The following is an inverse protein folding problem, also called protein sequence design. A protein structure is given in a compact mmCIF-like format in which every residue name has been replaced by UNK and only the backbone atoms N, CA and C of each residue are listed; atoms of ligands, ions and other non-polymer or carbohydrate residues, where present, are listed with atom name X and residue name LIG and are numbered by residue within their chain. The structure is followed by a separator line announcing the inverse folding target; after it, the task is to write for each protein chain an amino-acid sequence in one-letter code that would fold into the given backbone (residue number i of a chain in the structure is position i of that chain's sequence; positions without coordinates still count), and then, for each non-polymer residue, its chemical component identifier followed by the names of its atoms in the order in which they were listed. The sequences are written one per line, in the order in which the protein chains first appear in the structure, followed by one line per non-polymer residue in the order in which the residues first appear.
data_IF_206428513860
#
_entry.id   IF_206428513860
#
_cell.length_a   1.000
_cell.length_b   1.000
_cell.length_c   1.000
_cell.angle_alpha   90.00
_cell.angle_beta   90.00
_cell.angle_gamma   90.00
#
_symmetry.space_group_name_H-M   'P 1'
#
loop_
_entity.id
_entity.type
_entity.pdbx_description
1 polymer ?
#
# COMPACT_ATOMS: atom_id res chain seq x y z
N UNK A 1 12.73 -14.00 -1.53
CA UNK A 1 11.26 -13.48 -2.22
C UNK A 1 11.66 -12.06 -2.44
N UNK A 2 11.28 -11.26 -3.65
CA UNK A 2 11.52 -9.55 -3.74
C UNK A 2 10.30 -9.32 -4.58
N UNK A 3 10.29 -7.84 -4.39
CA UNK A 3 9.03 -7.21 -5.73
C UNK A 3 9.76 -6.88 -6.85
N UNK A 4 9.00 -7.70 -7.72
CA UNK A 4 9.18 -7.95 -8.94
C UNK A 4 8.87 -6.27 -9.79
N UNK A 5 9.77 -5.46 -10.44
CA UNK A 5 9.19 -4.22 -11.15
C UNK A 5 9.88 -3.96 -12.17
N UNK A 6 9.04 -2.87 -12.93
CA UNK A 6 9.93 -2.34 -14.42
C UNK A 6 10.95 -1.68 -14.07
N UNK A 7 11.64 -0.75 -15.26
CA UNK A 7 12.56 -0.11 -15.25
C UNK A 7 12.16 1.22 -14.41
N UNK A 8 11.17 1.86 -14.01
CA UNK A 8 10.36 2.80 -13.70
C UNK A 8 9.66 2.27 -11.99
N UNK A 9 10.26 1.76 -11.09
CA UNK A 9 10.14 1.12 -10.14
C UNK A 9 8.78 0.91 -10.40
N UNK A 10 7.62 -0.02 -10.81
CA UNK A 10 6.17 -0.27 -11.36
C UNK A 10 5.95 -1.66 -11.22
N UNK A 11 5.54 -1.86 -10.00
CA UNK A 11 5.30 -3.21 -10.16
C UNK A 11 4.62 -3.81 -11.21
N UNK A 12 5.07 -5.21 -11.41
CA UNK A 12 4.83 -6.17 -12.18
C UNK A 12 3.70 -7.12 -11.61
N UNK A 13 3.44 -7.44 -10.47
CA UNK A 13 2.28 -8.01 -9.96
C UNK A 13 1.06 -7.69 -10.19
N UNK A 14 0.03 -8.40 -10.48
CA UNK A 14 -1.50 -8.16 -10.79
C UNK A 14 -2.00 -8.35 -9.56
N UNK A 15 -2.68 -7.15 -8.67
CA UNK A 15 -4.14 -7.52 -7.54
C UNK A 15 -4.83 -7.76 -7.83
N UNK A 16 -5.71 -8.59 -8.13
CA UNK A 16 -6.89 -9.14 -8.27
C UNK A 16 -6.93 -9.63 -9.89
N UNK A 17 -7.76 -9.22 -10.66
CA UNK A 17 -8.32 -9.51 -12.22
C UNK A 17 -9.47 -8.37 -12.37
N UNK A 18 -9.64 -8.54 -13.95
CA UNK A 18 -10.08 -7.46 -14.15
C UNK A 18 -11.97 -7.73 -13.93
N UNK A 19 -12.15 -8.94 -13.31
CA UNK A 19 -13.81 -8.86 -12.94
C UNK A 19 -13.58 -8.92 -11.41
N UNK A 20 -12.74 -8.53 -10.70
CA UNK A 20 -12.66 -8.29 -9.23
C UNK A 20 -11.34 -7.90 -9.17
N UNK A 21 -10.99 -6.17 -9.46
CA UNK A 21 -9.89 -5.79 -9.00
C UNK A 21 -9.23 -5.44 -7.26
N UNK A 22 -9.16 -6.65 -7.03
CA UNK A 22 -8.96 -6.47 -5.24
C UNK A 22 -8.10 -8.17 -4.90
N UNK A 23 -7.26 -7.44 -3.68
CA UNK A 23 -6.59 -8.54 -3.46
C UNK A 23 -5.94 -8.28 -2.10
N UNK A 24 -6.67 -9.25 -0.95
CA UNK A 24 -5.74 -9.51 0.22
C UNK A 24 -4.82 -10.48 0.11
N UNK A 25 -3.35 -9.98 0.88
CA UNK A 25 -2.04 -11.21 1.05
C UNK A 25 -1.97 -10.76 2.42
N UNK A 26 -1.29 -12.11 2.76
CA UNK A 26 -0.73 -12.25 4.25
C UNK A 26 0.62 -12.34 4.18
N UNK A 27 1.79 -11.04 4.55
CA UNK A 27 2.94 -11.35 4.54
C UNK A 27 3.92 -10.93 5.60
N UNK A 28 5.37 -11.55 6.07
CA UNK A 28 6.09 -11.51 6.52
C UNK A 28 7.56 -10.75 6.31
N UNK A 29 7.80 -9.75 7.15
CA UNK A 29 9.49 -9.25 6.19
C UNK A 29 10.36 -10.18 6.26
N UNK A 30 10.20 -11.07 7.29
CA UNK A 30 11.36 -12.32 6.84
C UNK A 30 11.22 -12.92 5.52
N UNK A 31 10.26 -13.03 4.51
CA UNK A 31 9.66 -13.53 3.70
C UNK A 31 11.35 -13.25 2.56
N UNK A 32 11.63 -11.59 2.98
CA UNK A 32 12.39 -11.31 1.67
C UNK A 32 13.52 -11.63 2.40
N UNK A 33 14.69 -11.68 1.20
CA UNK A 33 16.08 -12.33 1.72
C UNK A 33 16.96 -10.53 2.74
N UNK A 34 16.62 -9.73 2.21
CA UNK A 34 16.90 -8.40 2.79
C UNK A 34 16.00 -8.09 4.25
N UNK A 35 14.84 -8.64 4.77
CA UNK A 35 13.95 -8.39 5.46
C UNK A 35 13.57 -7.05 5.33
N UNK A 36 13.41 -6.76 3.63
CA UNK A 36 12.92 -5.52 3.22
C UNK A 36 11.71 -5.62 2.43
N UNK A 37 10.74 -4.78 1.67
CA UNK A 37 10.50 -4.86 0.30
C UNK A 37 10.84 -3.87 -0.22
N UNK A 38 11.58 -4.00 -1.66
CA UNK A 38 12.18 -2.92 -2.11
C UNK A 38 11.10 -1.24 -2.23
N UNK A 39 11.51 -0.57 -2.96
CA UNK A 39 10.52 0.67 -3.32
C UNK A 39 9.86 0.63 -4.64
N UNK A 40 8.43 0.55 -4.73
CA UNK A 40 7.71 -0.02 -5.93
C UNK A 40 6.65 1.22 -5.23
N UNK A 41 5.53 1.17 -6.84
CA UNK A 41 4.13 1.64 -6.73
C UNK A 41 3.28 0.96 -7.67
N UNK A 42 2.17 0.81 -7.75
CA UNK A 42 1.02 0.56 -8.26
C UNK A 42 0.13 1.85 -8.20
N UNK A 43 -0.87 1.50 -9.67
CA UNK A 43 -2.14 2.10 -9.42
C UNK A 43 -3.42 1.87 -8.50
N UNK A 44 -2.93 0.72 -8.09
CA UNK A 44 -4.44 0.51 -6.96
C UNK A 44 -3.93 1.20 -5.74
N UNK A 45 -5.21 1.20 -5.05
CA UNK A 45 -5.34 1.96 -3.49
C UNK A 45 -4.56 1.28 -2.37
N UNK A 46 -3.73 1.03 -1.89
CA UNK A 46 -3.35 -0.54 -0.54
C UNK A 46 -3.34 0.51 0.77
N UNK A 47 -4.03 -0.33 1.39
CA UNK A 47 -4.31 -0.64 2.58
C UNK A 47 -3.64 -1.34 3.42
N UNK A 48 -2.49 -1.36 4.78
CA UNK A 48 -2.31 -2.27 4.90
C UNK A 48 -2.13 -2.17 6.61
N UNK A 49 -2.40 -3.63 6.89
CA UNK A 49 -2.57 -3.50 8.51
C UNK A 49 -1.78 -4.34 8.80
N UNK A 50 -1.05 -3.74 10.04
CA UNK A 50 -0.18 -4.53 10.75
C UNK A 50 -0.22 -5.31 11.82
N UNK A 51 -0.23 -6.45 11.74
CA UNK A 51 -0.64 -7.65 12.56
C UNK A 51 0.08 -8.19 13.87
N UNK A 52 1.41 -7.99 13.56
CA UNK A 52 2.72 -8.32 15.02
C UNK A 52 3.65 -7.32 14.20
N UNK A 53 4.51 -7.07 15.26
CA UNK A 53 5.48 -6.50 15.03
C UNK A 53 5.95 -5.21 14.68
N UNK A 54 7.22 -4.53 14.17
CA UNK A 54 7.10 -3.17 13.89
C UNK A 54 7.71 -3.22 11.96
N UNK A 55 7.31 -1.95 11.71
CA UNK A 55 7.96 -1.76 10.00
C UNK A 55 8.31 -0.76 10.29
N UNK A 56 9.66 -0.44 9.36
CA UNK A 56 9.55 1.14 9.29
C UNK A 56 9.54 1.52 7.61
N UNK A 57 7.83 2.13 7.51
CA UNK A 57 7.52 2.42 6.15
C UNK A 57 7.80 3.57 5.69
N UNK A 58 8.04 3.54 4.61
CA UNK A 58 8.70 4.67 3.41
C UNK A 58 7.43 4.93 2.64
N UNK A 59 7.04 6.42 2.37
CA UNK A 59 6.54 6.54 1.71
C UNK A 59 7.28 8.34 0.84
N UNK A 60 7.51 8.21 -0.14
CA UNK A 60 7.84 9.48 -1.11
C UNK A 60 9.07 9.80 0.22
N UNK A 61 9.30 10.52 0.37
CA UNK A 61 10.08 11.32 1.61
C UNK A 61 9.65 11.02 3.07
N UNK A 62 8.79 10.55 3.32
CA UNK A 62 8.10 10.49 4.72
C UNK A 62 8.58 9.08 4.82
N UNK A 63 8.69 9.30 6.28
CA UNK A 63 8.88 8.13 7.31
C UNK A 63 7.70 7.63 8.09
N UNK A 64 7.44 6.50 8.02
CA UNK A 64 6.44 5.75 9.47
C UNK A 64 7.08 5.08 10.18
N UNK A 65 7.23 5.26 11.77
CA UNK A 65 7.50 3.94 12.28
C UNK A 65 6.32 3.07 12.61
N UNK A 66 5.83 2.19 11.97
CA UNK A 66 4.92 1.39 11.97
C UNK A 66 4.48 -0.10 13.28
N UNK A 67 3.31 0.53 14.25
CA UNK A 67 3.68 -0.92 15.37
C UNK A 67 1.95 -2.09 14.83
N UNK A 68 2.05 -2.70 15.85
CA UNK A 68 1.14 -3.70 15.75
C UNK A 68 -0.22 -2.63 15.95
N UNK A 69 -1.18 -2.80 15.16
CA UNK A 69 -2.69 -2.19 15.35
C UNK A 69 -2.44 -1.12 14.18
N UNK A 70 -1.53 -0.56 13.77
CA UNK A 70 -1.54 0.82 13.17
C UNK A 70 -2.05 0.05 11.19
N UNK A 71 -2.77 1.23 10.98
CA UNK A 71 -3.20 0.73 9.48
C UNK A 71 -2.25 2.50 8.70
N UNK A 72 -1.84 1.88 7.55
CA UNK A 72 -1.71 2.90 6.41
C UNK A 72 -2.49 2.48 5.26
N UNK A 73 -2.95 4.12 4.95
CA UNK A 73 -3.47 4.05 3.90
C UNK A 73 -2.58 4.65 2.62
N UNK A 74 -2.16 3.98 1.63
CA UNK A 74 -1.54 4.62 0.55
C UNK A 74 -2.09 4.84 -0.87
N UNK A 75 -2.01 5.96 -1.39
CA UNK A 75 -2.82 6.67 -2.05
C UNK A 75 -1.99 5.99 -3.53
N UNK A 76 -2.89 5.91 -5.06
CA UNK A 76 -2.26 5.31 -6.27
C UNK A 76 -2.02 5.83 -6.54
N UNK A 77 -0.56 5.08 -7.12
CA UNK A 77 0.65 5.36 -7.70
C UNK A 77 1.96 6.48 -6.86
N UNK A 78 1.55 5.86 -5.54
CA UNK A 78 2.73 6.48 -4.29
C UNK A 78 3.85 5.48 -4.26
N UNK A 79 4.91 5.91 -4.77
CA UNK A 79 6.64 5.30 -4.13
C UNK A 79 6.45 4.70 -2.51
N UNK A 80 6.50 3.74 -2.54
CA UNK A 80 6.65 3.07 -1.08
C UNK A 80 7.74 1.79 -0.79
N UNK A 81 8.33 1.72 0.16
CA UNK A 81 8.81 0.60 0.58
C UNK A 81 8.79 0.34 1.94
N UNK A 82 9.36 -1.14 2.48
CA UNK A 82 9.32 -1.76 4.09
C UNK A 82 10.29 -1.93 4.35
N UNK A 83 10.41 -1.69 6.23
CA UNK A 83 11.97 -1.83 6.16
C UNK A 83 11.88 -2.44 7.70
N UNK A 84 12.53 -3.78 8.05
CA UNK A 84 12.69 -4.13 9.61
C UNK A 84 13.37 -3.20 10.58
N UNK A 85 12.41 -3.58 11.94
CA UNK A 85 13.23 -2.26 12.36
C UNK A 85 13.55 -3.16 13.42
N UNK A 86 14.75 -2.58 14.27
CA UNK A 86 15.77 -3.59 15.79
C UNK A 86 15.48 -5.27 15.16
N UNK A 87 15.66 -5.63 14.16
CA UNK A 87 15.74 -7.19 13.51
C UNK A 87 14.58 -7.82 14.43
N UNK A 88 13.58 -7.04 14.32
CA UNK A 88 12.02 -7.64 14.68
C UNK A 88 11.43 -7.92 13.43
N UNK A 89 10.78 -9.26 13.38
CA UNK A 89 10.36 -9.81 12.15
C UNK A 89 8.73 -8.64 12.26
N UNK A 90 7.98 -8.77 11.14
CA UNK A 90 6.85 -8.03 10.73
C UNK A 90 5.35 -8.58 10.00
N UNK A 91 4.45 -8.97 10.36
CA UNK A 91 3.47 -9.68 9.84
C UNK A 91 2.53 -8.32 9.58
N UNK A 92 2.19 -8.35 8.72
CA UNK A 92 1.38 -7.39 7.96
C UNK A 92 0.37 -7.74 6.40
N UNK A 93 -0.88 -7.19 6.76
CA UNK A 93 -1.49 -7.39 5.64
C UNK A 93 -2.54 -6.33 4.37
N UNK A 94 -1.91 -6.10 3.57
CA UNK A 94 -1.99 -5.65 2.49
C UNK A 94 -3.13 -5.62 1.71
N UNK A 95 -4.14 -4.90 1.42
CA UNK A 95 -5.58 -5.10 0.96
C UNK A 95 -5.06 -3.52 -0.25
N UNK A 96 -5.04 -4.45 -1.16
CA UNK A 96 -5.30 -3.48 -2.61
C UNK A 96 -6.69 -3.66 -3.80
N UNK A 97 -6.54 -2.68 -4.21
CA UNK A 97 -7.71 -2.46 -5.16
C UNK A 97 -7.57 -1.62 -6.15
N UNK A 98 -7.99 -1.37 -6.96
CA UNK A 98 -8.62 -0.76 -8.27
C UNK A 98 -9.68 0.43 -7.59
N UNK A 99 -9.46 1.41 -7.88
CA UNK A 99 -10.31 2.64 -7.73
C UNK A 99 -11.48 2.38 -8.21
N UNK A 100 -11.67 1.84 -9.29
CA UNK A 100 -12.81 1.52 -10.12
C UNK A 100 -13.71 0.46 -9.39
N UNK A 101 -13.16 -0.20 -8.49
CA UNK A 101 -13.86 -0.76 -7.52
C UNK A 101 -14.93 -0.54 -6.58
N UNK A 102 -14.68 0.85 -6.05
CA UNK A 102 -15.24 1.83 -5.45
C UNK A 102 -16.57 2.40 -6.57
N UNK A 103 -16.25 3.38 -7.43
CA UNK A 103 -17.04 4.21 -8.65
C UNK A 103 -17.73 3.68 -9.58
N UNK A 104 -17.47 2.40 -10.28
CA UNK A 104 -18.42 1.55 -10.55
C UNK A 104 -17.92 1.81 -11.99
N UNK A 105 -17.86 3.22 -12.63
CA UNK A 105 -17.72 3.66 -14.17
C UNK A 105 -17.47 4.89 -13.87
N UNK A 106 -16.27 5.59 -15.13
CA UNK A 106 -15.27 6.54 -15.03
C UNK A 106 -16.46 7.42 -15.21
N UNK A 107 -16.07 8.78 -14.71
CA UNK A 107 -16.85 10.16 -14.67
C UNK A 107 -18.16 9.40 -13.78
N UNK A 108 -18.98 8.61 -13.13
CA UNK A 108 -19.81 8.88 -12.38
C UNK A 108 -20.07 9.95 -10.85
N UNK A 109 -20.66 9.68 -10.23
CA UNK A 109 -20.46 10.95 -9.30
C UNK A 109 -20.35 10.34 -8.42
N UNK A 110 -19.89 9.13 -7.82
CA UNK A 110 -18.83 9.13 -6.90
C UNK A 110 -17.59 8.99 -7.93
N UNK A 111 -17.34 8.31 -9.03
CA UNK A 111 -16.14 9.21 -9.05
C UNK A 111 -15.80 10.45 -9.12
N UNK A 112 -16.54 11.15 -9.82
CA UNK A 112 -16.42 12.60 -9.52
C UNK A 112 -16.32 13.57 -8.44
N UNK A 113 -16.70 13.27 -7.48
CA UNK A 113 -17.38 13.48 -5.86
C UNK A 113 -16.23 13.35 -4.88
N UNK A 114 -15.92 12.01 -4.77
CA UNK A 114 -15.11 11.55 -3.90
C UNK A 114 -14.33 11.18 -4.11
N UNK A 115 -13.70 10.24 -5.25
CA UNK A 115 -12.74 9.21 -5.60
C UNK A 115 -11.48 10.08 -6.37
N UNK A 116 -11.81 10.88 -7.84
CA UNK A 116 -11.15 11.62 -8.17
C UNK A 116 -10.19 12.24 -7.00
N UNK A 117 -11.15 13.72 -6.61
CA UNK A 117 -10.43 14.56 -5.55
C UNK A 117 -9.39 13.86 -5.04
N UNK A 118 -9.43 12.67 -4.49
CA UNK A 118 -8.56 11.60 -3.43
C UNK A 118 -6.92 11.45 -4.63
N UNK A 119 -7.32 10.53 -5.22
CA UNK A 119 -6.55 9.60 -6.02
C UNK A 119 -5.59 10.80 -7.20
N UNK A 120 -5.81 11.77 -7.48
CA UNK A 120 -5.23 12.73 -8.17
C UNK A 120 -4.78 13.88 -7.31
N UNK A 121 -4.77 14.07 -6.09
CA UNK A 121 -4.10 14.82 -5.31
C UNK A 121 -2.87 14.21 -4.66
N UNK A 122 -1.97 15.23 -5.40
CA UNK A 122 -0.39 15.04 -4.95
C UNK A 122 -0.23 15.39 -3.42
N UNK A 123 -1.09 15.91 -2.92
CA UNK A 123 -0.58 16.29 -1.34
C UNK A 123 -1.12 15.09 -0.53
N UNK A 124 -1.91 13.90 -0.69
CA UNK A 124 -2.54 13.10 -0.05
C UNK A 124 -1.70 11.83 -1.01
N UNK A 125 -0.54 11.36 0.01
CA UNK A 125 0.29 10.33 -0.44
C UNK A 125 -0.19 9.49 0.70
N UNK A 126 -0.18 9.60 1.80
CA UNK A 126 -0.71 8.41 2.76
C UNK A 126 -1.14 8.82 3.71
N UNK A 127 -1.76 8.39 4.82
CA UNK A 127 -2.78 8.49 6.02
C UNK A 127 -2.72 7.61 7.19
N UNK A 128 -1.95 7.74 7.95
CA UNK A 128 -1.63 6.79 9.48
C UNK A 128 -2.64 6.64 10.29
N UNK A 129 -3.23 5.51 10.32
CA UNK A 129 -4.10 5.41 11.17
C UNK A 129 -3.71 4.56 12.10
N UNK A 130 -3.70 4.85 13.44
CA UNK A 130 -3.61 4.28 14.92
C UNK A 130 -4.91 3.92 15.97
N UNK A 131 -4.54 3.15 17.11
CA UNK A 131 -5.79 2.81 17.62
C UNK A 131 -6.59 3.99 18.43
N UNK A 132 -5.59 5.22 18.66
CA UNK A 132 -6.30 6.28 18.97
C UNK A 132 -7.48 6.98 18.17
N UNK A 133 -7.19 7.07 16.90
CA UNK A 133 -8.44 7.12 16.27
C UNK A 133 -9.86 6.20 15.88
#
# INVERSE_FOLDING_TARGET
MQIVTNQFQKELKKHGNDHFPFLVSYHTLSQYESGSFMWHWHPEIEITYIKSGSMCYKINNLTYHLKTGDIIFNNSNVLHAGLMENHEDCSYIPVTFDPKLIYGFYQSTIYTKYVEPVIQNLSVCSVRIDQSQ
#
